data_IF_823942714146
#
_entry.id   IF_823942714146
#
_cell.length_a   1.000
_cell.length_b   1.000
_cell.length_c   1.000
_cell.angle_alpha   90.00
_cell.angle_beta   90.00
_cell.angle_gamma   90.00
#
_symmetry.space_group_name_H-M   'P 1'
#
loop_
_entity.id
_entity.type
_entity.pdbx_description
1 polymer ?
#
# COMPACT_ATOMS: atom_id res chain seq x y z
N UNK A 1 -27.38 -3.52 -1.39
CA UNK A 1 -26.21 -4.10 -0.82
C UNK A 1 -25.65 -3.24 -2.35
N UNK A 2 -24.76 -2.45 -1.90
CA UNK A 2 -23.38 -2.00 -3.37
C UNK A 2 -22.73 -3.12 -3.96
N UNK A 3 -22.74 -3.86 -4.71
CA UNK A 3 -21.94 -4.85 -5.10
C UNK A 3 -20.50 -4.11 -5.74
N UNK A 4 -19.06 -4.28 -4.59
CA UNK A 4 -18.20 -3.32 -4.79
C UNK A 4 -17.47 -4.56 -6.13
N UNK A 5 -17.05 -3.85 -7.38
CA UNK A 5 -16.30 -4.47 -8.29
C UNK A 5 -15.09 -4.52 -8.23
N UNK A 6 -15.13 -6.21 -8.72
CA UNK A 6 -13.26 -6.35 -8.25
C UNK A 6 -12.48 -5.33 -8.62
N UNK A 7 -12.47 -4.67 -9.64
CA UNK A 7 -11.35 -2.92 -10.01
C UNK A 7 -11.76 -2.46 -8.77
N UNK A 8 -12.99 -2.03 -8.12
CA UNK A 8 -12.78 -0.74 -7.33
C UNK A 8 -12.45 -1.09 -5.75
N UNK A 9 -12.60 -2.46 -5.48
CA UNK A 9 -11.86 -3.05 -4.03
C UNK A 9 -10.27 -3.17 -4.51
N UNK A 10 -9.71 -3.53 -5.74
CA UNK A 10 -8.12 -3.40 -5.75
C UNK A 10 -8.02 -1.89 -5.62
N UNK A 11 -8.21 -0.94 -6.10
CA UNK A 11 -7.98 0.27 -5.65
C UNK A 11 -8.53 0.79 -4.78
N UNK A 12 -9.73 0.73 -3.97
CA UNK A 12 -9.46 0.44 -2.58
C UNK A 12 -8.58 0.47 -1.57
N UNK A 13 -8.59 -0.75 -1.82
CA UNK A 13 -6.61 -1.27 -1.18
C UNK A 13 -5.79 -1.01 -0.90
N UNK A 14 -5.59 -1.09 -2.64
CA UNK A 14 -4.03 -0.05 -2.68
C UNK A 14 -4.37 1.56 -2.28
N UNK A 15 -5.21 2.37 -1.85
CA UNK A 15 -5.51 3.68 -1.75
C UNK A 15 -5.41 3.59 -0.40
N UNK A 16 -5.84 2.71 0.12
CA UNK A 16 -5.90 2.70 1.96
C UNK A 16 -4.82 1.73 2.46
N UNK A 17 -3.86 1.23 1.41
CA UNK A 17 -2.09 1.02 2.18
C UNK A 17 -1.52 2.07 1.68
N UNK A 18 -1.84 2.70 0.90
CA UNK A 18 -1.02 3.93 0.38
C UNK A 18 -1.05 5.38 1.71
N UNK A 19 -1.96 5.33 1.98
CA UNK A 19 -2.80 6.15 3.18
C UNK A 19 -1.84 5.79 4.38
N UNK A 20 -2.07 4.68 4.82
CA UNK A 20 -1.49 4.35 6.01
C UNK A 20 -0.05 4.27 6.07
N UNK A 21 0.90 3.86 5.01
CA UNK A 21 2.24 3.92 4.75
C UNK A 21 2.28 5.38 4.55
N UNK A 22 1.80 6.27 4.30
CA UNK A 22 2.06 8.00 3.84
C UNK A 22 1.83 8.51 5.39
N UNK A 23 0.31 8.09 6.63
CA UNK A 23 0.63 8.50 7.51
C UNK A 23 1.57 8.30 8.40
N UNK A 24 1.89 6.62 8.38
CA UNK A 24 2.94 6.45 9.24
C UNK A 24 4.57 6.91 8.69
N UNK A 25 4.51 7.34 7.99
CA UNK A 25 6.04 7.50 7.27
C UNK A 25 5.54 9.01 7.44
N UNK A 26 5.14 10.02 7.37
CA UNK A 26 4.63 11.62 8.10
C UNK A 26 4.46 11.58 9.13
N UNK A 27 4.50 10.64 9.90
CA UNK A 27 4.69 10.66 11.66
C UNK A 27 6.25 10.49 11.79
N UNK A 28 6.96 9.59 11.35
CA UNK A 28 8.50 9.49 11.73
C UNK A 28 8.88 10.55 11.07
N UNK A 29 8.78 10.90 10.03
CA UNK A 29 9.51 11.83 8.71
C UNK A 29 9.07 12.96 8.78
N UNK A 30 8.32 13.37 8.94
CA UNK A 30 7.43 15.22 8.83
C UNK A 30 6.98 14.66 7.42
N UNK A 31 6.16 16.14 7.60
CA UNK A 31 5.27 16.64 6.67
C UNK A 31 5.96 16.92 5.59
N UNK A 32 7.37 16.74 5.11
CA UNK A 32 8.06 16.57 3.53
C UNK A 32 7.43 15.40 3.12
N UNK A 33 6.89 14.49 3.74
CA UNK A 33 6.43 13.13 2.82
C UNK A 33 4.80 13.38 2.58
N UNK A 34 3.93 14.63 2.61
CA UNK A 34 2.91 14.72 2.18
C UNK A 34 2.77 14.75 0.45
N UNK A 35 3.54 15.54 -0.31
CA UNK A 35 3.64 15.19 -1.44
C UNK A 35 4.26 14.17 -1.84
N UNK A 36 4.98 13.66 -1.44
CA UNK A 36 5.26 12.15 -2.29
C UNK A 36 3.71 11.48 -2.13
N UNK A 37 3.45 11.17 -0.63
CA UNK A 37 2.03 10.22 -0.42
C UNK A 37 1.16 11.12 -1.63
N UNK A 38 1.23 12.42 -1.74
CA UNK A 38 -0.27 12.92 -2.74
C UNK A 38 0.05 11.78 -4.25
N UNK A 39 1.26 12.22 -4.66
CA UNK A 39 1.40 11.60 -6.04
C UNK A 39 1.77 10.08 -5.95
N UNK A 40 2.11 9.80 -4.60
CA UNK A 40 1.72 7.86 -4.81
C UNK A 40 0.20 7.26 -4.71
N UNK A 41 -0.61 8.20 -4.20
CA UNK A 41 -2.52 8.64 -4.54
C UNK A 41 -2.84 8.61 -5.74
N UNK A 42 -2.67 9.59 -6.33
CA UNK A 42 -2.66 10.00 -7.55
C UNK A 42 -2.39 8.88 -9.33
N UNK A 43 -1.15 8.17 -8.94
CA UNK A 43 -0.82 7.43 -9.81
C UNK A 43 -1.75 5.77 -9.76
N UNK A 44 -1.94 5.29 -8.89
CA UNK A 44 -3.04 4.21 -9.21
C UNK A 44 -4.64 4.56 -10.29
N UNK A 45 -4.74 5.94 -9.19
CA UNK A 45 -6.27 6.51 -9.51
C UNK A 45 -6.30 7.08 -11.04
N UNK A 46 -5.09 7.62 -11.48
CA UNK A 46 -5.12 7.82 -12.97
C UNK A 46 -4.68 6.86 -13.70
N UNK A 47 -4.29 5.92 -13.71
CA UNK A 47 -4.20 4.70 -14.20
C UNK A 47 -5.32 3.25 -14.33
N UNK A 48 -6.22 3.42 -13.18
CA UNK A 48 -7.18 2.90 -13.20
C UNK A 48 -8.00 3.25 -14.16
N UNK A 49 -8.31 5.13 -13.76
CA UNK A 49 -9.16 5.85 -14.78
C UNK A 49 -9.11 5.82 -16.49
N UNK A 50 -8.17 5.91 -16.36
CA UNK A 50 -7.08 5.58 -18.19
C UNK A 50 -7.60 4.53 -18.34
N UNK A 51 -7.27 3.43 -17.68
CA UNK A 51 -7.22 1.91 -17.99
C UNK A 51 -9.06 1.48 -18.66
N UNK A 52 -9.63 2.00 -17.44
CA UNK A 52 -11.70 2.24 -17.49
C UNK A 52 -11.87 3.07 -18.98
N UNK A 53 -11.56 3.66 -19.35
CA UNK A 53 -11.79 4.66 -20.65
C UNK A 53 -11.27 3.87 -21.94
N UNK A 54 -9.88 3.47 -22.17
CA UNK A 54 -9.17 3.13 -22.97
C UNK A 54 -9.03 1.28 -23.40
N UNK A 55 -9.14 0.78 -22.04
CA UNK A 55 -8.92 -0.79 -22.61
C UNK A 55 -7.70 -1.32 -22.66
N UNK A 56 -6.76 -0.51 -22.90
CA UNK A 56 -5.59 -0.52 -23.21
C UNK A 56 -4.71 -1.56 -21.92
N UNK A 57 -4.31 -2.77 -22.41
CA UNK A 57 -3.64 -3.30 -21.61
C UNK A 57 -2.02 -2.68 -20.90
N UNK A 58 -1.75 -2.23 -21.74
CA UNK A 58 0.14 -1.44 -21.08
C UNK A 58 -0.73 -0.65 -19.86
N UNK A 59 -1.90 0.09 -19.62
CA UNK A 59 -2.21 0.59 -18.56
C UNK A 59 -2.74 -0.24 -16.90
N UNK A 60 -3.39 -1.26 -17.51
CA UNK A 60 -3.16 -2.32 -16.52
C UNK A 60 -2.42 -3.24 -16.08
N UNK A 61 -1.19 -3.25 -17.33
CA UNK A 61 -0.26 -3.74 -16.32
C UNK A 61 1.03 -2.48 -15.54
N UNK A 62 0.52 -1.56 -16.03
CA UNK A 62 1.63 -0.37 -15.57
C UNK A 62 0.39 -0.13 -13.91
N UNK A 63 -0.45 -0.49 -13.65
CA UNK A 63 -1.23 -0.35 -12.81
C UNK A 63 -0.94 -1.68 -11.26
N UNK A 64 -0.93 -2.58 -12.13
CA UNK A 64 0.04 -4.05 -11.50
C UNK A 64 1.50 -3.80 -11.15
N UNK A 65 2.14 -3.49 -11.76
CA UNK A 65 3.55 -3.23 -11.34
C UNK A 65 3.26 -2.05 -10.40
N UNK A 66 2.71 -0.89 -9.73
CA UNK A 66 2.74 -0.16 -9.31
C UNK A 66 2.14 -0.45 -8.05
N UNK A 67 1.10 -1.33 -8.14
CA UNK A 67 0.97 -1.84 -7.13
C UNK A 67 1.52 -2.92 -6.46
N UNK A 68 2.53 -4.05 -7.22
CA UNK A 68 3.33 -4.68 -6.72
C UNK A 68 4.41 -4.07 -6.34
N UNK A 69 4.94 -2.81 -6.80
CA UNK A 69 5.87 -2.39 -6.07
C UNK A 69 5.53 -1.75 -4.41
N UNK A 70 4.17 -1.02 -4.22
CA UNK A 70 3.70 -0.52 -3.25
C UNK A 70 3.62 -1.38 -2.32
N UNK A 71 3.33 -3.09 -2.87
CA UNK A 71 2.73 -4.12 -1.62
C UNK A 71 4.55 -4.23 -1.29
N UNK A 72 5.06 -4.78 -2.50
CA UNK A 72 6.54 -4.96 -1.83
C UNK A 72 7.47 -4.11 -0.55
N UNK A 73 7.75 -2.95 -1.19
CA UNK A 73 8.37 -2.39 -0.59
C UNK A 73 7.60 -1.63 0.97
N UNK A 74 6.52 -1.28 0.74
CA UNK A 74 5.74 -0.25 2.16
C UNK A 74 5.17 -1.78 2.86
N UNK A 75 4.67 -3.08 1.91
CA UNK A 75 3.57 -4.00 2.61
C UNK A 75 4.53 -5.12 3.48
N UNK A 76 5.65 -5.09 2.71
CA UNK A 76 6.25 -6.63 2.97
C UNK A 76 7.74 -5.94 3.68
N UNK A 77 8.75 -5.22 3.07
CA UNK A 77 9.64 -4.53 3.46
C UNK A 77 9.78 -4.06 4.64
N UNK A 78 8.77 -2.57 4.49
CA UNK A 78 8.64 -1.68 5.93
C UNK A 78 7.47 -2.64 6.85
N UNK A 79 5.87 -2.28 6.46
CA UNK A 79 5.15 -2.87 7.50
C UNK A 79 5.32 -4.37 8.06
N UNK A 80 5.68 -5.83 6.97
CA UNK A 80 5.43 -6.98 7.45
C UNK A 80 7.18 -7.30 8.28
N UNK A 81 8.36 -6.88 7.76
CA UNK A 81 9.75 -7.48 7.79
C UNK A 81 10.21 -6.57 9.22
N UNK A 82 9.95 -5.18 8.94
CA UNK A 82 10.04 -3.97 10.25
C UNK A 82 9.32 -4.06 11.37
N UNK A 83 7.82 -4.12 10.90
CA UNK A 83 6.97 -3.80 11.98
C UNK A 83 6.60 -5.03 12.80
N UNK A 84 5.82 -5.93 11.78
CA UNK A 84 5.17 -7.45 12.48
C UNK A 84 5.93 -7.71 12.87
N UNK A 85 7.12 -8.41 12.47
CA UNK A 85 8.25 -9.49 13.19
C UNK A 85 9.11 -8.92 13.82
N UNK A 86 8.66 -7.44 14.34
CA UNK A 86 9.00 -6.84 15.42
C UNK A 86 8.10 -7.21 16.34
N UNK A 87 7.20 -6.12 16.48
CA UNK A 87 6.57 -7.21 16.98
C UNK A 87 5.80 -8.38 17.51
N UNK A 88 5.79 -9.03 16.98
CA UNK A 88 6.58 -10.81 17.39
C UNK A 88 7.66 -11.36 18.56
N UNK A 89 8.30 -9.93 18.68
CA UNK A 89 9.79 -10.43 19.29
C UNK A 89 10.73 -10.98 18.64
N UNK A 90 10.93 -10.70 17.20
CA UNK A 90 12.03 -10.93 16.38
C UNK A 90 13.26 -9.92 15.88
N UNK A 91 13.86 -10.60 15.99
CA UNK A 91 15.26 -9.23 15.90
C UNK A 91 14.10 -8.46 13.88
N UNK A 92 14.63 -7.31 14.18
CA UNK A 92 13.81 -6.69 12.86
C UNK A 92 15.19 -6.49 11.64
N UNK A 93 14.55 -6.92 10.50
CA UNK A 93 15.33 -7.10 9.15
C UNK A 93 14.53 -5.70 8.62
N UNK A 94 15.65 -4.10 9.22
CA UNK A 94 15.27 -2.80 8.59
C UNK A 94 16.24 -2.63 7.59
N UNK A 95 15.32 -1.65 6.81
CA UNK A 95 16.15 -0.68 5.77
C UNK A 95 16.85 0.91 6.30
N UNK A 96 16.17 1.11 7.50
CA UNK A 96 15.53 2.00 7.82
C UNK A 96 16.97 3.02 9.20
N UNK A 97 17.46 4.26 9.24
CA UNK A 97 18.37 4.08 10.31
C UNK A 97 17.38 4.49 11.42
N UNK A 98 17.66 3.84 12.63
CA UNK A 98 17.01 3.66 14.01
C UNK A 98 15.91 3.13 14.61
N UNK A 99 15.28 2.51 13.45
CA UNK A 99 13.98 1.22 13.31
C UNK A 99 14.26 0.59 14.90
N UNK A 100 15.83 -0.06 14.69
CA UNK A 100 15.86 -1.28 15.76
C UNK A 100 16.00 -0.67 16.83
N UNK A 101 16.31 0.42 17.38
CA UNK A 101 15.89 1.41 18.40
C UNK A 101 14.48 0.90 19.64
N UNK A 102 14.54 0.34 21.04
CA UNK A 102 13.61 0.21 21.45
C UNK A 102 12.38 0.85 21.65
N UNK A 103 13.06 2.10 20.89
CA UNK A 103 12.09 3.62 21.31
C UNK A 103 12.68 4.97 20.11
N UNK A 104 11.47 4.48 18.85
CA UNK A 104 12.14 5.27 17.70
C UNK A 104 11.26 6.74 18.12
N UNK A 105 12.44 7.35 16.99
CA UNK A 105 12.36 8.68 17.28
C UNK A 105 11.43 9.16 16.33
N UNK A 106 10.38 10.30 16.63
CA UNK A 106 8.96 10.51 15.49
C UNK A 106 9.19 11.94 15.37
N UNK A 107 9.22 12.52 14.74
CA UNK A 107 8.70 13.94 14.17
C UNK A 107 7.50 14.22 14.29
N UNK A 108 6.28 13.82 14.79
CA UNK A 108 5.56 13.96 15.53
C UNK A 108 5.08 13.23 16.80
N UNK A 109 4.66 13.78 17.67
CA UNK A 109 4.06 13.35 18.81
C UNK A 109 2.75 13.39 19.64
N UNK A 110 2.55 12.25 20.05
CA UNK A 110 0.90 11.79 20.39
C UNK A 110 1.05 12.47 21.86
N UNK A 111 0.20 12.16 23.12
CA UNK A 111 -0.41 12.75 24.92
C UNK A 111 0.83 11.89 24.99
N UNK A 112 1.74 11.09 24.77
CA UNK A 112 2.99 10.44 25.58
C UNK A 112 3.89 9.61 24.75
N UNK A 113 5.41 9.42 24.50
CA UNK A 113 6.32 8.57 24.29
C UNK A 113 5.66 7.11 23.72
N UNK A 114 5.10 6.48 24.77
CA UNK A 114 4.52 4.98 24.49
C UNK A 114 3.21 5.46 23.41
N UNK A 115 2.02 6.18 23.41
CA UNK A 115 1.24 6.39 22.62
C UNK A 115 1.92 6.79 20.96
N UNK A 116 3.13 7.39 21.22
CA UNK A 116 3.39 7.14 19.73
C UNK A 116 4.13 6.20 18.95
N UNK A 117 5.18 5.62 19.88
CA UNK A 117 5.48 4.30 19.43
C UNK A 117 4.64 3.31 18.97
N UNK A 118 3.30 3.67 20.32
CA UNK A 118 2.39 2.51 19.89
C UNK A 118 1.48 2.63 18.34
N UNK A 119 1.19 4.04 18.14
CA UNK A 119 1.21 4.62 16.74
C UNK A 119 2.02 4.18 15.85
N UNK A 120 3.20 4.19 15.81
CA UNK A 120 4.01 4.12 14.73
C UNK A 120 3.97 3.02 14.35
N UNK A 121 4.22 1.76 15.34
CA UNK A 121 4.02 0.84 15.17
C UNK A 121 2.98 -0.04 14.58
N UNK A 122 1.64 0.60 14.68
CA UNK A 122 0.69 -0.11 14.35
C UNK A 122 0.15 0.76 13.15
N UNK A 123 0.38 1.38 13.03
CA UNK A 123 0.41 1.75 11.53
C UNK A 123 1.23 1.28 10.46
N UNK A 124 2.62 1.00 10.89
CA UNK A 124 3.09 -0.37 9.80
C UNK A 124 2.87 -1.09 9.99
N UNK A 125 2.07 -1.93 11.09
CA UNK A 125 1.70 -3.18 10.58
C UNK A 125 0.02 -3.13 9.92
N UNK A 126 -0.52 -1.73 10.42
CA UNK A 126 -2.05 -1.66 9.58
C UNK A 126 -1.49 -2.05 7.69
N UNK A 127 -0.32 -1.27 7.64
CA UNK A 127 0.06 -1.01 6.18
C UNK A 127 0.46 -2.50 5.47
N UNK A 128 1.05 -3.16 6.07
CA UNK A 128 1.54 -4.91 5.78
C UNK A 128 -0.05 -5.44 5.73
N UNK A 129 -1.27 -5.59 6.78
CA UNK A 129 -2.22 -5.78 6.55
C UNK A 129 -2.99 -5.59 5.22
N UNK A 130 -3.07 -4.39 4.74
CA UNK A 130 -3.83 -3.45 3.75
C UNK A 130 -3.14 -3.94 2.04
N UNK A 131 -1.70 -3.90 2.30
CA UNK A 131 -1.10 -4.60 1.27
C UNK A 131 -1.66 -6.10 0.72
N UNK A 132 -1.50 -6.98 1.78
CA UNK A 132 -2.37 -8.52 2.02
C UNK A 132 -3.70 -8.13 1.58
N UNK A 133 -4.70 -7.19 1.62
CA UNK A 133 -5.87 -7.15 0.84
C UNK A 133 -5.27 -6.72 -0.53
N UNK A 134 -4.76 -5.68 -1.17
CA UNK A 134 -4.53 -5.40 -2.02
C UNK A 134 -3.46 -6.37 -3.09
N UNK A 135 -3.03 -7.39 -2.43
CA UNK A 135 -2.62 -8.46 -3.21
C UNK A 135 -3.83 -9.38 -3.53
N UNK A 136 -4.54 -9.88 -2.77
CA UNK A 136 -5.41 -10.66 -3.22
C UNK A 136 -6.99 -9.95 -3.87
N UNK A 137 -7.30 -8.84 -3.90
CA UNK A 137 -8.04 -7.92 -4.67
C UNK A 137 -7.50 -7.20 -5.33
N UNK A 138 -6.22 -7.14 -5.53
CA UNK A 138 -5.73 -6.63 -7.42
C UNK A 138 -5.55 -8.03 -8.44
N UNK A 139 -4.77 -9.07 -7.53
CA UNK A 139 -5.36 -10.81 -7.89
C UNK A 139 -6.56 -11.14 -8.60
N UNK A 140 -7.34 -10.73 -8.03
CA UNK A 140 -8.81 -11.00 -8.42
C UNK A 140 -9.42 -10.05 -9.74
N UNK A 141 -8.83 -9.10 -9.60
CA UNK A 141 -9.19 -8.03 -10.50
C UNK A 141 -8.68 -8.41 -11.76
N UNK A 142 -7.36 -8.89 -11.70
CA UNK A 142 -6.68 -9.29 -13.28
C UNK A 142 -7.07 -10.20 -13.49
N UNK A 143 -7.25 -11.14 -12.93
CA UNK A 143 -7.82 -12.45 -13.23
C UNK A 143 -9.22 -12.63 -13.97
N UNK A 144 -10.11 -11.74 -13.76
CA UNK A 144 -11.00 -11.23 -14.70
C UNK A 144 -11.17 -10.15 -15.50
N UNK A 145 -9.88 -9.90 -15.40
CA UNK A 145 -9.63 -8.60 -17.26
C UNK A 145 -8.54 -9.67 -17.82
N UNK A 146 -8.11 -10.27 -18.07
CA UNK A 146 -7.32 -11.48 -18.37
C UNK A 146 -8.39 -12.24 -19.64
N UNK A 147 -9.46 -12.95 -18.59
CA UNK A 147 -10.02 -13.54 -20.06
C UNK A 147 -10.97 -12.85 -20.38
N UNK A 148 -11.53 -11.75 -20.45
CA UNK A 148 -12.84 -11.03 -21.20
C UNK A 148 -12.28 -10.53 -22.44
N UNK A 149 -10.60 -10.77 -23.05
CA UNK A 149 -10.01 -10.66 -23.96
C UNK A 149 -9.90 -11.60 -24.76
N UNK A 150 -9.60 -12.53 -24.67
CA UNK A 150 -9.65 -14.09 -25.43
C UNK A 150 -10.39 -14.13 -25.85
N UNK A 151 -11.50 -13.53 -26.40
CA UNK A 151 -12.69 -13.77 -27.15
C UNK A 151 -12.27 -13.13 -28.80
N UNK A 152 -11.59 -13.88 -29.54
CA UNK A 152 -11.68 -13.34 -30.99
C UNK A 152 -12.54 -12.69 -31.51
N UNK A 153 -12.84 -11.53 -31.81
CA UNK A 153 -14.06 -10.94 -32.27
C UNK A 153 -14.28 -11.50 -33.75
N UNK A 154 -15.57 -12.02 -33.61
CA UNK A 154 -15.65 -12.85 -34.53
C UNK A 154 -15.54 -11.26 -35.79
N UNK A 155 -15.23 -11.33 -36.62
CA UNK A 155 -15.27 -10.71 -37.86
C UNK A 155 -15.94 -11.72 -38.74
#
# INVERSE_FOLDING_TARGET
MFKTTPALASLATLVATLLATGIHHIFRLGPALILPTGVGLAVPIVLWALYSRSGKPALLWAYVAYAGLVVFWFGFLDGFLDHVVKAAGLENITFLPGSEEAVVGTAMQLWSQSASTAFYEGTGILSAILALLTVIATGVYVYRELPARAEPRQV
#
